data_IF_867568249728
#
_entry.id   IF_867568249728
#
_cell.length_a   1.000
_cell.length_b   1.000
_cell.length_c   1.000
_cell.angle_alpha   90.00
_cell.angle_beta   90.00
_cell.angle_gamma   90.00
#
_symmetry.space_group_name_H-M   'P 1'
#
loop_
_entity.id
_entity.type
_entity.pdbx_description
1 polymer ?
#
# COMPACT_ATOMS: atom_id res chain seq x y z
N UNK A 1 14.05 6.26 4.66
CA UNK A 1 13.38 5.53 5.56
C UNK A 1 12.58 4.68 5.84
N UNK A 2 12.68 3.45 6.08
CA UNK A 2 11.12 2.13 5.92
C UNK A 2 10.53 3.44 6.72
N UNK A 3 9.27 4.10 6.16
CA UNK A 3 8.26 4.21 6.76
C UNK A 3 7.08 3.16 7.06
N UNK A 4 6.24 3.07 8.16
CA UNK A 4 5.66 2.35 8.85
C UNK A 4 3.86 3.04 8.26
N UNK A 5 2.83 2.42 7.90
CA UNK A 5 1.72 2.92 7.94
C UNK A 5 1.39 3.48 8.88
N UNK A 6 1.64 2.95 10.24
CA UNK A 6 1.27 4.19 11.38
C UNK A 6 2.41 5.28 11.58
N UNK A 7 3.34 5.35 10.44
CA UNK A 7 3.65 6.88 10.68
C UNK A 7 3.67 7.69 9.76
N UNK A 8 2.68 7.11 8.62
CA UNK A 8 1.65 7.72 7.91
C UNK A 8 0.92 8.40 8.02
N UNK A 9 -0.06 7.27 8.80
CA UNK A 9 -1.00 8.18 9.39
C UNK A 9 -0.77 9.09 10.27
N UNK A 10 0.14 9.52 11.19
CA UNK A 10 0.94 10.45 11.97
C UNK A 10 0.72 11.71 11.12
N UNK A 11 1.66 12.06 10.12
CA UNK A 11 2.02 12.42 8.84
C UNK A 11 0.55 13.02 8.35
N UNK A 12 -0.28 12.03 7.92
CA UNK A 12 -1.80 12.58 7.38
C UNK A 12 -2.78 13.12 8.87
N UNK A 13 -2.37 12.91 10.13
CA UNK A 13 -3.14 13.72 10.22
C UNK A 13 -2.62 15.21 10.65
N UNK A 14 -1.11 15.38 10.59
CA UNK A 14 -0.82 16.31 11.45
C UNK A 14 -0.84 17.44 9.60
N UNK A 15 -1.10 16.99 8.26
CA UNK A 15 -0.84 17.12 7.59
C UNK A 15 -2.62 18.02 7.10
N UNK A 16 -3.42 16.52 7.41
CA UNK A 16 -5.11 17.06 7.34
C UNK A 16 -5.59 18.31 8.53
N UNK A 17 -4.61 18.80 9.15
CA UNK A 17 -5.17 19.93 9.93
C UNK A 17 -4.69 21.21 9.85
N UNK A 18 -4.16 21.19 8.63
CA UNK A 18 -3.29 22.76 8.09
C UNK A 18 -3.73 22.28 6.46
N UNK A 19 -3.67 21.57 5.98
CA UNK A 19 -3.83 21.81 4.47
C UNK A 19 -5.16 21.22 3.85
N UNK A 20 -5.37 21.84 2.67
CA UNK A 20 -6.35 21.22 2.08
C UNK A 20 -6.45 20.17 1.27
N UNK A 21 -7.31 18.76 1.08
CA UNK A 21 -8.01 17.87 1.11
C UNK A 21 -7.09 17.28 -0.43
N UNK A 22 -6.92 18.51 -1.56
CA UNK A 22 -6.13 18.41 -2.71
C UNK A 22 -5.13 17.93 -2.62
N UNK A 23 -4.14 18.65 -1.05
CA UNK A 23 -2.84 18.97 -1.30
C UNK A 23 -2.04 17.29 -1.67
N UNK A 24 -1.43 18.21 -2.35
CA UNK A 24 -0.33 16.88 -3.15
C UNK A 24 0.70 16.09 -1.88
N UNK A 25 0.94 16.40 -0.56
CA UNK A 25 1.62 15.68 0.29
C UNK A 25 0.68 14.74 1.48
N UNK A 26 -0.68 15.10 1.30
CA UNK A 26 -1.78 15.02 2.17
C UNK A 26 -2.00 13.22 1.38
N UNK A 27 -2.68 13.68 -0.20
CA UNK A 27 -2.41 12.55 -1.56
C UNK A 27 -1.37 11.57 -1.07
N UNK A 28 -0.37 11.76 -0.90
CA UNK A 28 1.06 11.05 -1.43
C UNK A 28 1.43 10.32 0.06
N UNK A 29 1.10 10.75 1.50
CA UNK A 29 0.98 10.26 2.79
C UNK A 29 -0.65 9.22 2.65
N UNK A 30 -1.45 9.36 1.91
CA UNK A 30 -2.98 8.54 2.42
C UNK A 30 -2.02 7.65 1.01
N UNK A 31 -1.67 7.77 0.24
CA UNK A 31 -1.47 6.59 -0.95
C UNK A 31 -0.16 5.40 -0.66
N UNK A 32 0.71 6.25 0.52
CA UNK A 32 1.47 5.54 1.43
C UNK A 32 1.49 4.67 2.39
N UNK A 33 0.61 5.29 3.48
CA UNK A 33 -0.37 4.56 4.26
C UNK A 33 -1.00 2.93 3.87
N UNK A 34 -1.85 3.20 2.75
CA UNK A 34 -2.22 2.34 2.28
C UNK A 34 -1.80 1.32 1.28
N UNK A 35 -0.26 1.27 1.02
CA UNK A 35 0.50 1.12 0.28
C UNK A 35 1.45 -0.46 1.61
N UNK A 36 1.86 0.43 2.50
CA UNK A 36 2.31 -0.27 3.64
C UNK A 36 1.60 -0.99 4.80
N UNK A 37 0.13 -0.51 4.38
CA UNK A 37 -1.07 -1.36 5.42
C UNK A 37 -1.28 -2.69 4.63
N UNK A 38 -1.14 -2.62 3.03
CA UNK A 38 -1.86 -3.64 2.31
C UNK A 38 -0.05 -4.45 2.17
N UNK A 39 0.99 -4.32 2.25
CA UNK A 39 1.65 -4.88 2.68
C UNK A 39 2.06 -5.55 4.22
N UNK A 40 1.76 -4.88 5.26
CA UNK A 40 1.76 -5.59 6.62
C UNK A 40 0.28 -6.50 6.26
N UNK A 41 -0.64 -6.58 6.05
CA UNK A 41 -2.14 -7.44 5.54
C UNK A 41 -1.45 -8.74 4.93
N UNK A 42 -0.56 -8.47 3.90
CA UNK A 42 -0.51 -9.59 2.91
C UNK A 42 0.77 -10.20 3.75
N UNK A 43 1.37 -10.26 4.30
CA UNK A 43 2.75 -10.67 5.37
C UNK A 43 1.84 -11.24 6.11
N UNK A 44 1.14 -10.51 6.81
CA UNK A 44 0.07 -11.47 8.14
C UNK A 44 -0.85 -12.76 7.43
N UNK A 45 -1.42 -12.19 6.20
CA UNK A 45 -1.79 -13.78 5.78
C UNK A 45 -1.05 -14.63 5.28
N UNK A 46 0.19 -14.29 5.33
CA UNK A 46 0.88 -15.31 4.56
C UNK A 46 1.44 -15.90 5.89
N UNK A 47 1.68 -15.92 6.95
CA UNK A 47 2.25 -16.48 8.23
C UNK A 47 0.86 -17.07 9.09
N UNK A 48 -0.37 -17.07 8.53
CA UNK A 48 -1.19 -17.58 9.60
C UNK A 48 -1.54 -19.02 8.99
N UNK A 49 -1.87 -19.75 10.09
CA UNK A 49 -1.92 -21.01 10.43
C UNK A 49 -3.18 -22.09 9.77
N UNK A 50 -3.41 -23.17 8.77
CA UNK A 50 -2.56 -23.87 8.21
C UNK A 50 -1.63 -22.95 7.40
N UNK A 51 -0.38 -22.60 6.76
CA UNK A 51 0.21 -22.15 5.75
C UNK A 51 -0.55 -22.33 4.33
N UNK A 52 -0.53 -20.89 4.06
CA UNK A 52 -0.87 -21.49 2.28
C UNK A 52 -0.30 -22.16 1.32
N UNK A 53 -0.47 -23.29 0.87
CA UNK A 53 0.11 -24.06 -0.18
C UNK A 53 0.53 -23.66 -1.48
N UNK A 54 1.21 -23.77 -2.24
CA UNK A 54 2.17 -23.42 -3.05
C UNK A 54 1.61 -22.99 -4.54
N UNK A 55 0.51 -23.90 -4.41
CA UNK A 55 -0.66 -23.57 -5.46
C UNK A 55 -1.78 -22.07 -5.26
N UNK A 56 -1.81 -21.75 -3.71
CA UNK A 56 -3.05 -20.95 -3.42
C UNK A 56 -1.62 -19.70 -3.66
N UNK A 57 -0.35 -19.77 -3.20
CA UNK A 57 0.74 -18.52 -3.32
C UNK A 57 0.65 -18.21 -4.68
N UNK A 58 0.67 -18.85 -5.66
CA UNK A 58 0.82 -18.93 -7.18
C UNK A 58 -0.34 -18.21 -7.88
N UNK A 59 -1.67 -18.19 -7.43
CA UNK A 59 -2.65 -17.64 -7.78
C UNK A 59 -2.90 -16.22 -7.38
N UNK A 60 -2.13 -16.18 -5.92
CA UNK A 60 -2.01 -14.46 -5.50
C UNK A 60 -1.13 -13.77 -6.13
N UNK A 61 0.06 -14.77 -6.28
CA UNK A 61 0.50 -13.65 -7.70
C UNK A 61 0.42 -13.09 -8.48
N UNK A 62 -0.23 -14.20 -9.04
CA UNK A 62 -1.00 -13.64 -10.71
C UNK A 62 -1.96 -12.61 -10.50
N UNK A 63 -3.06 -12.84 -9.11
CA UNK A 63 -3.60 -11.63 -9.08
C UNK A 63 -2.86 -9.84 -8.90
N UNK A 64 -1.85 -9.77 -8.60
CA UNK A 64 -0.87 -8.86 -8.42
C UNK A 64 0.26 -8.37 -10.08
N UNK A 65 0.46 -9.78 -10.64
CA UNK A 65 1.00 -9.56 -12.22
C UNK A 65 0.51 -8.23 -13.19
N UNK A 66 -1.21 -7.95 -12.87
CA UNK A 66 -1.30 -7.07 -13.97
C UNK A 66 -0.69 -5.60 -13.40
N UNK A 67 -1.08 -5.71 -11.96
CA UNK A 67 -0.72 -4.21 -11.56
C UNK A 67 1.28 -3.79 -11.84
N UNK A 68 1.84 -4.48 -12.09
CA UNK A 68 3.37 -4.57 -12.37
C UNK A 68 3.55 -4.33 -14.14
N UNK A 69 2.34 -4.34 -14.80
CA UNK A 69 2.17 -4.16 -16.15
C UNK A 69 2.03 -2.53 -16.57
N UNK A 70 1.11 -1.94 -15.46
CA UNK A 70 0.63 -0.65 -15.93
C UNK A 70 1.69 0.71 -15.65
N UNK A 71 2.70 0.66 -16.06
CA UNK A 71 2.81 2.24 -16.58
C UNK A 71 3.17 2.50 -17.92
N UNK A 72 2.11 2.40 -19.13
CA UNK A 72 2.64 3.96 -19.85
C UNK A 72 1.56 4.73 -20.15
N UNK A 73 1.55 6.05 -19.66
CA UNK A 73 0.37 6.85 -19.56
C UNK A 73 -0.14 8.37 -18.41
N UNK A 74 1.29 8.41 -17.87
CA UNK A 74 0.98 9.52 -16.78
C UNK A 74 2.57 10.78 -16.93
N UNK A 75 2.09 11.04 -18.22
CA UNK A 75 3.03 12.38 -18.81
C UNK A 75 2.05 13.01 -19.78
N UNK A 76 1.04 13.95 -19.66
CA UNK A 76 0.33 14.96 -20.09
C UNK A 76 0.02 15.72 -18.91
#
# INVERSE_FOLDING_TARGET
>A
MSTTWKSERARIASLSRSRPADDPDLIEARRNMRAERTAEYIKNVLAQRPPLTDQQRTRLAELLRPARQSVPGGAA
#
